data_IF_698912612091
#
_entry.id   IF_698912612091
#
_cell.length_a   1.000
_cell.length_b   1.000
_cell.length_c   1.000
_cell.angle_alpha   90.00
_cell.angle_beta   90.00
_cell.angle_gamma   90.00
#
_symmetry.space_group_name_H-M   'P 1'
#
loop_
_entity.id
_entity.type
_entity.pdbx_description
1 polymer ?
#
# COMPACT_ATOMS: atom_id res chain seq x y z
N UNK A 1 11.40 -18.21 0.91
CA UNK A 1 10.93 -17.44 1.81
C UNK A 1 9.32 -17.22 0.96
N UNK A 2 8.48 -17.72 1.55
CA UNK A 2 7.69 -17.73 0.44
C UNK A 2 7.19 -16.41 -0.71
N UNK A 3 7.65 -14.87 -0.53
CA UNK A 3 7.99 -14.10 -1.59
C UNK A 3 8.72 -14.41 -2.40
N UNK A 4 9.55 -15.84 -2.80
CA UNK A 4 10.58 -16.37 -4.02
C UNK A 4 9.19 -16.84 -5.09
N UNK A 5 8.12 -17.49 -4.66
CA UNK A 5 7.07 -18.29 -4.77
C UNK A 5 6.13 -17.16 -5.53
N UNK A 6 6.21 -16.35 -5.52
CA UNK A 6 5.28 -15.38 -5.84
C UNK A 6 5.28 -15.45 -7.57
N UNK A 7 4.25 -15.49 -8.18
CA UNK A 7 3.83 -16.17 -9.79
C UNK A 7 2.86 -15.03 -10.17
N UNK A 8 3.13 -14.04 -10.22
CA UNK A 8 2.05 -13.12 -10.86
C UNK A 8 2.94 -11.85 -11.19
N UNK A 9 2.40 -11.32 -12.55
CA UNK A 9 2.85 -10.24 -13.09
C UNK A 9 2.77 -8.99 -12.69
N UNK A 10 1.93 -8.71 -11.62
CA UNK A 10 1.72 -7.38 -10.95
C UNK A 10 1.95 -7.54 -9.30
N UNK A 11 2.88 -8.15 -9.55
CA UNK A 11 3.60 -8.96 -7.77
C UNK A 11 5.10 -9.06 -8.02
N UNK A 12 5.56 -8.50 -7.35
CA UNK A 12 7.10 -8.35 -7.56
C UNK A 12 8.29 -9.37 -6.31
N UNK A 13 8.07 -10.76 -7.69
CA UNK A 13 8.73 -11.75 -6.77
C UNK A 13 10.47 -11.48 -6.28
N UNK A 14 10.80 -11.85 -5.30
CA UNK A 14 11.69 -12.00 -4.62
C UNK A 14 13.18 -13.21 -5.43
N UNK A 15 14.48 -12.23 -6.01
CA UNK A 15 15.40 -13.31 -6.59
C UNK A 15 15.95 -14.22 -5.71
N UNK A 16 16.61 -13.31 -4.43
CA UNK A 16 17.19 -14.38 -3.41
C UNK A 16 17.46 -13.33 -2.22
N UNK A 17 18.57 -13.62 -1.10
CA UNK A 17 18.93 -12.82 -0.21
C UNK A 17 20.71 -13.54 -0.32
N UNK A 18 21.26 -12.56 -0.14
CA UNK A 18 22.65 -12.30 -0.07
C UNK A 18 23.13 -12.31 1.61
N UNK A 19 23.96 -13.88 1.78
CA UNK A 19 24.08 -13.24 3.69
C UNK A 19 25.82 -13.52 3.29
N UNK A 20 26.44 -12.45 3.93
CA UNK A 20 27.65 -12.55 3.92
C UNK A 20 28.43 -12.03 5.65
N UNK A 21 29.00 -12.94 6.17
CA UNK A 21 29.76 -13.06 7.75
C UNK A 21 30.03 -11.28 7.96
N UNK A 22 29.22 -11.42 9.21
CA UNK A 22 29.64 -9.39 9.71
C UNK A 22 28.77 -8.29 9.02
N UNK A 23 28.38 -8.67 7.90
CA UNK A 23 27.05 -7.82 6.99
C UNK A 23 25.68 -7.97 7.30
N UNK A 24 24.70 -7.02 7.46
CA UNK A 24 23.17 -7.35 7.10
C UNK A 24 22.78 -8.18 5.85
N UNK A 25 22.12 -9.02 5.56
CA UNK A 25 21.15 -9.25 5.18
C UNK A 25 20.73 -8.32 3.85
N UNK A 26 21.27 -9.07 2.35
CA UNK A 26 20.94 -8.35 1.07
C UNK A 26 19.54 -8.92 0.51
N UNK A 27 18.62 -8.38 0.33
CA UNK A 27 17.27 -8.67 -0.73
C UNK A 27 17.62 -8.40 -2.14
N UNK A 28 17.86 -9.37 -2.55
CA UNK A 28 17.75 -9.37 -4.06
C UNK A 28 16.44 -9.62 -5.10
N UNK A 29 16.20 -8.10 -5.81
CA UNK A 29 14.70 -8.28 -6.30
C UNK A 29 14.95 -7.74 -7.66
N UNK A 30 14.35 -7.63 -8.66
CA UNK A 30 14.37 -7.32 -9.86
C UNK A 30 14.91 -5.90 -10.32
N UNK A 31 15.21 -5.40 -10.98
CA UNK A 31 15.64 -3.94 -11.52
C UNK A 31 14.42 -3.71 -12.08
N UNK A 32 13.49 -2.33 -11.44
CA UNK A 32 12.11 -1.73 -11.80
C UNK A 32 12.54 -0.47 -12.19
N UNK A 33 12.55 -0.29 -13.61
CA UNK A 33 13.30 0.68 -14.51
C UNK A 33 12.80 2.47 -13.90
N UNK A 34 11.38 2.44 -13.87
CA UNK A 34 11.33 3.65 -13.35
C UNK A 34 10.49 4.21 -11.78
N UNK A 35 11.26 3.10 -10.61
CA UNK A 35 11.83 3.38 -9.33
C UNK A 35 9.98 2.99 -8.78
N UNK A 36 10.24 3.49 -7.71
CA UNK A 36 8.48 3.45 -6.90
C UNK A 36 7.49 4.36 -7.66
N UNK A 37 6.14 3.96 -7.33
CA UNK A 37 5.29 4.41 -7.70
C UNK A 37 4.99 5.97 -7.16
N UNK A 38 5.22 5.83 -6.34
CA UNK A 38 5.01 7.50 -5.40
C UNK A 38 6.00 8.26 -5.94
N UNK A 39 7.49 7.98 -6.13
CA UNK A 39 7.88 9.24 -6.98
C UNK A 39 7.71 9.35 -7.95
N UNK A 40 6.97 7.79 -9.37
CA UNK A 40 6.98 8.03 -10.49
C UNK A 40 5.71 9.45 -10.91
N UNK A 41 4.99 9.26 -9.56
CA UNK A 41 3.55 9.90 -10.05
C UNK A 41 3.52 11.74 -9.44
N UNK A 42 4.88 11.88 -8.69
CA UNK A 42 5.09 13.35 -8.38
C UNK A 42 6.11 14.38 -8.81
N UNK A 43 7.04 13.08 -9.93
CA UNK A 43 7.82 13.58 -10.89
C UNK A 43 7.51 14.40 -11.90
N UNK A 44 7.72 15.77 -12.01
CA UNK A 44 7.37 16.68 -13.05
C UNK A 44 7.68 16.45 -14.41
N UNK A 45 8.47 15.22 -14.87
CA UNK A 45 9.03 14.88 -15.69
C UNK A 45 8.33 13.52 -16.56
N UNK A 46 7.38 13.15 -15.68
CA UNK A 46 6.12 12.02 -15.83
C UNK A 46 4.70 12.51 -15.50
N UNK A 47 4.34 13.22 -16.76
CA UNK A 47 2.51 13.31 -16.54
C UNK A 47 1.36 12.04 -16.80
N UNK A 48 1.45 11.17 -16.04
CA UNK A 48 0.15 10.49 -15.90
C UNK A 48 -0.85 10.45 -16.45
N UNK A 49 -1.90 9.61 -17.57
CA UNK A 49 -2.85 10.56 -17.62
C UNK A 49 -3.93 9.77 -16.73
N UNK A 50 -5.24 10.59 -16.12
CA UNK A 50 -6.11 9.97 -15.51
C UNK A 50 -6.09 8.56 -15.73
N UNK A 51 -6.32 8.02 -17.33
CA UNK A 51 -6.05 6.54 -17.89
C UNK A 51 -5.11 5.98 -17.12
N UNK A 52 -3.87 6.38 -17.05
CA UNK A 52 -2.85 5.84 -16.85
C UNK A 52 -3.05 5.06 -15.18
N UNK A 53 -3.15 6.66 -14.59
CA UNK A 53 -3.75 6.45 -13.01
C UNK A 53 -4.67 5.19 -12.58
N UNK A 54 -5.77 4.99 -13.32
CA UNK A 54 -6.49 4.11 -13.12
C UNK A 54 -6.05 2.38 -13.43
N UNK A 55 -5.22 2.58 -14.75
CA UNK A 55 -4.71 1.10 -15.07
C UNK A 55 -3.55 1.05 -13.90
N UNK A 56 -2.69 1.32 -13.31
CA UNK A 56 -2.02 1.87 -12.03
C UNK A 56 -2.87 1.22 -10.83
N UNK A 57 -4.02 1.90 -10.50
CA UNK A 57 -5.06 1.33 -9.73
C UNK A 57 -5.01 -0.06 -9.86
N UNK A 58 -5.31 -0.49 -11.40
CA UNK A 58 -5.85 -1.73 -11.34
C UNK A 58 -5.01 -3.09 -11.54
N UNK A 59 -3.70 -2.54 -12.26
CA UNK A 59 -2.44 -3.35 -11.87
C UNK A 59 -2.22 -3.90 -10.03
N UNK A 60 -2.12 -2.72 -9.61
CA UNK A 60 -2.20 -3.13 -7.79
C UNK A 60 -3.16 -4.07 -7.74
N UNK A 61 -4.48 -3.55 -7.99
CA UNK A 61 -5.71 -4.81 -7.28
C UNK A 61 -5.69 -5.72 -7.63
N UNK A 62 -5.30 -6.33 -9.10
CA UNK A 62 -4.91 -7.77 -9.87
C UNK A 62 -3.60 -7.85 -8.56
N UNK A 63 -2.56 -7.10 -8.49
CA UNK A 63 -1.57 -8.05 -7.79
C UNK A 63 -2.26 -8.36 -5.81
N UNK A 64 -2.66 -7.75 -5.50
CA UNK A 64 -3.36 -7.58 -4.07
C UNK A 64 -4.73 -8.65 -4.64
N UNK A 65 -5.10 -9.27 -5.02
CA UNK A 65 -6.03 -10.39 -5.43
C UNK A 65 -5.33 -11.83 -5.46
N UNK A 66 -4.36 -11.88 -6.32
CA UNK A 66 -3.23 -12.96 -6.32
C UNK A 66 -3.04 -13.11 -4.66
N UNK A 67 -2.35 -12.04 -4.24
CA UNK A 67 -1.34 -12.07 -3.06
C UNK A 67 -2.66 -12.84 -2.14
N UNK A 68 -4.18 -12.34 -1.65
CA UNK A 68 -5.01 -12.53 -1.00
C UNK A 68 -5.81 -14.11 -1.74
N UNK A 69 -5.80 -14.45 -2.53
CA UNK A 69 -5.94 -15.99 -3.02
C UNK A 69 -5.21 -16.71 -2.51
N UNK A 70 -3.73 -16.67 -2.26
CA UNK A 70 -2.55 -17.46 -1.81
C UNK A 70 -2.34 -17.45 -0.26
N UNK A 71 -3.41 -16.46 0.39
CA UNK A 71 -3.74 -15.91 2.06
C UNK A 71 -2.53 -15.46 2.23
N UNK A 72 -1.70 -14.64 1.15
CA UNK A 72 -0.94 -13.81 2.16
C UNK A 72 -1.08 -12.16 1.97
N UNK A 73 -0.83 -11.56 3.72
CA UNK A 73 -1.33 -10.08 4.10
C UNK A 73 -0.07 -9.51 3.62
N UNK A 74 -0.27 -8.57 3.40
CA UNK A 74 0.76 -7.33 2.69
C UNK A 74 1.24 -6.53 4.18
N UNK A 75 0.20 -5.77 4.35
CA UNK A 75 0.10 -5.14 5.82
C UNK A 75 0.76 -3.58 5.59
N UNK A 76 1.22 -3.56 4.40
CA UNK A 76 2.19 -1.93 4.26
C UNK A 76 2.07 -1.56 2.67
N UNK A 77 0.81 -2.19 2.43
CA UNK A 77 0.06 -1.45 0.86
C UNK A 77 -0.12 0.22 0.74
N UNK A 78 1.32 0.89 -0.08
CA UNK A 78 1.59 2.22 -0.55
C UNK A 78 1.41 2.58 -1.55
N UNK A 79 1.36 4.01 -1.97
CA UNK A 79 2.37 3.49 -3.44
C UNK A 79 4.07 3.80 -3.62
N UNK A 80 4.23 4.26 -2.53
CA UNK A 80 5.84 3.81 -2.58
C UNK A 80 6.16 2.63 -2.42
N UNK A 81 5.60 1.78 -2.05
CA UNK A 81 5.79 0.29 -2.16
C UNK A 81 5.20 -0.37 -3.29
N UNK A 82 4.84 0.18 -4.31
CA UNK A 82 4.51 -0.15 -6.24
C UNK A 82 5.42 0.32 -6.60
N UNK A 83 5.71 -0.67 -7.56
CA UNK A 83 7.09 -0.51 -8.20
C UNK A 83 6.78 0.03 -9.88
N UNK A 84 7.31 0.42 -10.74
CA UNK A 84 6.65 1.16 -12.30
C UNK A 84 7.50 0.22 -13.58
N UNK A 85 7.49 -0.59 -14.18
CA UNK A 85 8.41 -1.24 -14.76
C UNK A 85 8.46 -0.40 -16.29
N UNK A 86 8.88 -0.70 -17.07
CA UNK A 86 9.17 0.13 -18.67
C UNK A 86 8.28 -0.12 -19.21
N UNK A 87 6.95 -1.04 -19.24
CA UNK A 87 6.00 -1.09 -19.82
C UNK A 87 4.71 -0.03 -19.19
N UNK A 88 5.07 0.84 -18.21
CA UNK A 88 4.17 1.75 -17.71
C UNK A 88 2.93 0.30 -16.64
N UNK A 89 3.89 -0.61 -16.43
CA UNK A 89 2.66 -1.46 -15.17
C UNK A 89 3.09 -1.22 -13.94
N UNK A 90 2.61 -1.79 -13.00
CA UNK A 90 2.62 -1.55 -11.59
C UNK A 90 2.66 -2.80 -10.99
N UNK A 91 3.93 -3.30 -9.94
CA UNK A 91 3.95 -4.37 -9.38
C UNK A 91 4.03 -3.94 -7.84
N UNK A 92 3.45 -4.51 -7.00
CA UNK A 92 2.96 -4.84 -5.84
C UNK A 92 4.53 -4.89 -5.40
N UNK A 93 5.44 -4.73 -4.50
CA UNK A 93 6.55 -4.82 -3.97
C UNK A 93 6.49 -4.27 -2.74
N UNK A 94 8.00 -4.73 -2.06
CA UNK A 94 8.09 -4.49 -0.23
C UNK A 94 7.24 -5.04 0.63
N UNK A 95 7.37 -6.22 0.76
CA UNK A 95 6.27 -7.09 1.34
C UNK A 95 7.43 -7.21 2.78
N UNK A 96 8.54 -6.47 3.28
CA UNK A 96 9.46 -6.70 4.27
C UNK A 96 8.83 -6.15 5.79
N UNK A 97 7.45 -6.05 5.73
CA UNK A 97 6.50 -6.36 6.93
C UNK A 97 5.94 -7.15 7.20
N UNK A 98 5.96 -8.24 6.41
CA UNK A 98 5.40 -9.89 6.46
C UNK A 98 5.94 -10.65 7.64
N UNK A 99 6.62 -10.30 8.46
CA UNK A 99 7.53 -11.06 9.69
C UNK A 99 7.45 -9.86 11.11
N UNK A 100 6.76 -10.69 12.32
CA UNK A 100 6.50 -10.74 13.13
C UNK A 100 6.78 -9.55 14.00
N UNK A 101 5.93 -8.11 13.99
CA UNK A 101 5.75 -7.35 14.81
C UNK A 101 3.92 -7.46 15.65
N UNK A 102 4.67 -8.60 16.30
CA UNK A 102 3.72 -8.83 17.54
C UNK A 102 3.96 -7.99 19.16
N UNK A 103 3.92 -7.22 18.61
CA UNK A 103 4.49 -5.86 20.03
C UNK A 103 3.46 -4.74 19.62
N UNK A 104 2.74 -4.79 20.30
CA UNK A 104 1.21 -3.55 20.08
C UNK A 104 1.46 -2.33 20.85
N UNK A 105 2.78 -2.16 20.71
CA UNK A 105 3.24 -0.65 20.69
C UNK A 105 3.32 -0.10 19.65
N UNK A 106 2.46 0.93 19.35
CA UNK A 106 2.62 1.74 18.00
C UNK A 106 3.61 2.38 17.78
N UNK A 107 4.41 2.61 18.73
CA UNK A 107 6.16 3.34 18.47
C UNK A 107 6.30 2.38 20.16
N UNK A 108 7.33 1.30 19.67
CA UNK A 108 8.23 1.09 20.91
C UNK A 108 9.26 1.80 21.22
N UNK A 109 9.78 2.77 22.42
CA UNK A 109 10.78 3.53 22.53
C UNK A 109 11.76 3.24 22.60
N UNK A 110 12.26 1.82 22.53
CA UNK A 110 13.59 1.58 22.50
C UNK A 110 14.02 0.97 20.79
N UNK A 111 13.15 1.09 19.67
CA UNK A 111 13.85 0.65 18.66
C UNK A 111 13.01 0.64 17.25
N UNK A 112 13.04 1.92 16.75
CA UNK A 112 12.21 2.28 15.33
C UNK A 112 12.64 1.42 14.62
N UNK A 113 10.96 1.27 14.41
CA UNK A 113 9.93 0.79 13.05
C UNK A 113 9.21 1.73 13.08
N UNK A 114 8.55 2.65 12.03
CA UNK A 114 7.44 3.55 12.12
C UNK A 114 6.73 2.66 12.05
N UNK A 115 5.12 2.39 12.46
CA UNK A 115 4.13 1.59 11.47
C UNK A 115 3.37 2.49 10.32
N UNK A 116 2.97 2.55 9.15
CA UNK A 116 1.94 3.07 8.17
C UNK A 116 0.65 3.49 8.69
N UNK A 117 1.31 4.46 9.52
CA UNK A 117 -0.29 4.81 10.14
C UNK A 117 -1.34 5.04 9.26
N UNK A 118 -0.98 6.20 8.42
CA UNK A 118 -2.35 6.26 7.92
C UNK A 118 -2.78 5.81 7.03
N UNK A 119 -2.05 4.59 6.28
CA UNK A 119 -2.60 3.70 5.34
C UNK A 119 -3.18 2.30 6.28
N UNK A 120 -2.88 2.26 7.50
CA UNK A 120 -3.31 0.97 8.30
C UNK A 120 -5.19 0.92 8.54
N UNK A 121 -5.91 0.47 8.94
CA UNK A 121 -7.45 0.16 8.73
C UNK A 121 -7.92 0.17 10.46
N UNK A 122 -8.67 0.93 10.50
CA UNK A 122 -9.18 1.25 12.05
C UNK A 122 -9.14 -0.43 12.88
N UNK A 123 -9.41 -1.68 12.36
CA UNK A 123 -9.51 -2.60 13.21
C UNK A 123 -7.80 -2.95 13.81
N UNK A 124 -6.56 -3.22 12.78
CA UNK A 124 -5.08 -2.95 12.70
C UNK A 124 -5.12 -2.17 13.27
N UNK A 125 -5.15 -0.58 13.46
CA UNK A 125 -5.03 0.48 14.53
C UNK A 125 -5.01 0.44 15.78
N UNK A 126 -7.17 -0.48 16.26
CA UNK A 126 -7.33 -0.85 17.44
C UNK A 126 -6.76 -1.89 18.39
N UNK A 127 -6.13 -3.05 17.71
CA UNK A 127 -5.77 -3.97 18.02
C UNK A 127 -4.97 -5.45 17.53
N UNK A 128 -4.18 -4.10 16.23
CA UNK A 128 -3.28 -4.71 15.49
C UNK A 128 -4.02 -6.19 14.87
N UNK A 129 -4.85 -5.89 14.10
CA UNK A 129 -5.73 -7.16 13.33
C UNK A 129 -5.07 -7.05 12.16
N UNK A 130 -4.63 -7.52 11.39
CA UNK A 130 -4.59 -7.76 9.73
C UNK A 130 -4.79 -8.97 8.78
N UNK A 131 -5.48 -8.45 7.75
CA UNK A 131 -5.92 -9.48 7.01
C UNK A 131 -6.21 -9.01 5.61
N UNK A 132 -6.96 -9.52 4.25
CA UNK A 132 -7.19 -9.11 3.46
C UNK A 132 -8.12 -7.93 3.50
N UNK A 133 -8.38 -7.89 4.20
CA UNK A 133 -9.66 -6.80 4.24
C UNK A 133 -9.16 -5.11 4.97
N UNK A 134 -7.40 -5.59 5.79
CA UNK A 134 -6.97 -4.20 5.94
C UNK A 134 -6.03 -4.02 5.02
N UNK A 135 -5.80 -4.92 4.51
CA UNK A 135 -4.91 -4.68 2.92
C UNK A 135 -5.56 -3.64 1.35
N UNK A 136 -7.16 -4.40 1.61
CA UNK A 136 -8.38 -3.81 0.83
C UNK A 136 -8.53 -2.06 1.60
N UNK A 137 -8.42 -2.00 2.88
CA UNK A 137 -8.32 -0.29 3.42
C UNK A 137 -7.22 0.19 3.09
N UNK A 138 -5.81 -0.23 3.35
CA UNK A 138 -4.49 0.19 2.68
C UNK A 138 -5.04 0.24 1.29
N UNK A 139 -5.25 -0.50 -0.03
CA UNK A 139 -6.04 -0.19 -1.59
C UNK A 139 -6.09 1.22 -1.87
N UNK A 140 -7.39 1.89 -0.56
CA UNK A 140 -8.43 2.68 -1.03
C UNK A 140 -7.35 3.57 -0.70
N UNK A 141 -6.41 4.09 0.24
CA UNK A 141 -5.73 5.07 0.79
C UNK A 141 -4.68 5.27 -0.60
N UNK A 142 -4.06 3.87 -1.51
CA UNK A 142 -3.72 4.12 -2.48
C UNK A 142 -4.22 4.72 -3.69
N UNK A 143 -5.28 4.27 -3.72
CA UNK A 143 -6.25 4.92 -4.38
C UNK A 143 -6.46 6.36 -4.73
N UNK A 144 -7.07 6.77 -3.40
CA UNK A 144 -6.46 7.97 -2.76
C UNK A 144 -5.14 8.58 -3.35
N UNK A 145 -4.16 8.10 -3.04
CA UNK A 145 -2.42 8.72 -3.59
C UNK A 145 -2.74 9.35 -4.79
N UNK A 146 -3.29 8.22 -5.70
CA UNK A 146 -3.25 7.89 -7.05
C UNK A 146 -4.29 9.15 -7.65
N UNK A 147 -4.93 9.45 -7.04
CA UNK A 147 -5.81 10.49 -7.63
C UNK A 147 -5.61 12.05 -7.33
N UNK A 148 -4.59 12.16 -6.27
CA UNK A 148 -4.47 13.35 -5.46
C UNK A 148 -2.75 13.27 -6.43
N UNK A 149 -2.48 12.78 -7.08
CA UNK A 149 -0.69 12.70 -7.60
C UNK A 149 0.47 12.46 -6.53
N UNK A 150 0.01 11.69 -5.72
CA UNK A 150 1.04 11.39 -4.72
C UNK A 150 0.90 12.60 -3.68
N UNK A 151 -0.58 13.28 -2.91
CA UNK A 151 -0.36 14.08 -1.89
C UNK A 151 -0.30 13.18 -0.71
N UNK A 152 0.44 13.73 0.36
CA UNK A 152 0.18 12.90 1.47
C UNK A 152 -1.46 12.97 2.07
N UNK A 153 -1.69 11.19 2.44
CA UNK A 153 -2.61 10.90 2.99
C UNK A 153 -2.75 11.86 4.57
N UNK A 154 -4.18 12.13 4.87
CA UNK A 154 -4.55 12.64 6.12
C UNK A 154 -3.28 13.55 6.81
N UNK A 155 -3.01 14.86 5.66
CA UNK A 155 -1.55 15.76 5.69
C UNK A 155 -1.63 16.50 7.23
N UNK A 156 -2.87 16.69 7.51
CA UNK A 156 -3.49 17.30 8.49
C UNK A 156 -3.82 16.72 9.91
N UNK A 157 -3.70 15.47 9.81
CA UNK A 157 -4.04 14.98 10.80
C UNK A 157 -2.20 14.00 11.57
N UNK A 158 -1.95 14.21 12.74
CA UNK A 158 -1.39 13.50 13.60
C UNK A 158 -1.53 12.57 13.31
N UNK A 159 -0.33 11.35 13.63
CA UNK A 159 -0.17 9.95 13.67
C UNK A 159 -0.91 9.44 14.46
N UNK A 160 -0.72 10.39 16.02
CA UNK A 160 -1.46 9.97 16.94
C UNK A 160 -2.91 10.32 17.34
N UNK A 161 -3.44 10.87 16.41
CA UNK A 161 -4.92 11.18 16.56
C UNK A 161 -5.78 10.23 15.42
N UNK A 162 -4.96 9.91 14.49
CA UNK A 162 -5.52 8.56 13.28
C UNK A 162 -6.74 7.61 13.79
N UNK A 163 -6.97 7.19 15.00
CA UNK A 163 -7.92 6.11 15.22
C UNK A 163 -8.66 7.06 15.66
N UNK A 164 -8.75 7.83 16.53
CA UNK A 164 -9.65 8.16 16.98
C UNK A 164 -10.55 9.66 16.04
N UNK A 165 -9.63 9.96 15.21
CA UNK A 165 -9.99 10.41 13.31
C UNK A 165 -11.08 9.75 12.70
N UNK A 166 -10.35 8.33 12.63
CA UNK A 166 -11.49 7.35 12.30
C UNK A 166 -12.66 6.37 12.47
N UNK A 167 -12.46 6.28 14.30
CA UNK A 167 -13.31 6.07 14.92
C UNK A 167 -14.82 6.94 14.71
N UNK A 168 -14.46 8.63 14.58
CA UNK A 168 -15.59 9.63 14.39
C UNK A 168 -16.41 9.27 13.18
N UNK A 169 -15.71 8.58 12.51
CA UNK A 169 -16.87 8.32 11.07
C UNK A 169 -15.91 9.08 9.94
N UNK A 170 -14.75 10.24 10.39
CA UNK A 170 -14.17 10.85 9.70
C UNK A 170 -13.49 9.95 8.51
N UNK A 171 -13.41 10.27 7.18
CA UNK A 171 -12.16 10.00 6.12
C UNK A 171 -11.81 10.72 5.03
N UNK A 172 -10.38 10.08 4.14
CA UNK A 172 -9.75 11.30 3.07
C UNK A 172 -10.83 12.27 2.97
N UNK A 173 -10.35 13.60 2.69
CA UNK A 173 -11.28 14.68 2.00
C UNK A 173 -11.72 14.32 0.47
N UNK A 174 -12.41 14.48 -0.03
CA UNK A 174 -13.08 14.68 -1.64
C UNK A 174 -11.77 15.58 -1.79
N UNK A 175 -11.52 15.38 -3.03
CA UNK A 175 -10.65 16.15 -4.22
C UNK A 175 -11.48 17.08 -5.37
N UNK A 176 -11.35 18.21 -5.34
CA UNK A 176 -12.46 18.65 -6.79
C UNK A 176 -11.87 18.66 -7.95
N UNK A 177 -10.77 17.57 -8.30
CA UNK A 177 -9.99 17.63 -9.65
C UNK A 177 -10.56 15.57 -9.42
N UNK A 178 -11.21 15.12 -8.54
CA UNK A 178 -11.60 13.61 -8.97
C UNK A 178 -12.82 13.56 -9.76
N UNK A 179 -13.10 13.05 -10.90
CA UNK A 179 -14.39 12.49 -11.83
C UNK A 179 -15.01 11.28 -10.33
N UNK A 180 -16.22 12.12 -10.28
CA UNK A 180 -17.21 11.45 -9.33
C UNK A 180 -17.08 10.37 -9.28
N UNK A 181 -17.21 8.94 -9.82
CA UNK A 181 -16.87 7.49 -10.52
C UNK A 181 -15.27 6.82 -9.83
N UNK A 182 -14.44 7.90 -10.01
CA UNK A 182 -13.45 7.57 -9.19
C UNK A 182 -13.05 8.11 -7.24
N UNK A 183 -13.76 9.30 -7.14
CA UNK A 183 -13.97 9.06 -5.68
C UNK A 183 -14.68 8.33 -5.11
N UNK A 184 -16.11 7.83 -5.80
CA UNK A 184 -16.80 6.73 -5.41
C UNK A 184 -16.37 5.22 -4.87
N UNK A 185 -15.18 5.01 -5.68
CA UNK A 185 -14.03 3.87 -5.62
C UNK A 185 -13.27 4.30 -4.81
N UNK A 186 -12.69 4.85 -4.31
CA UNK A 186 -12.02 5.12 -2.92
C UNK A 186 -12.39 5.27 -1.44
N UNK A 187 -14.08 6.14 -1.54
CA UNK A 187 -14.93 5.78 -0.93
C UNK A 187 -15.36 4.66 -0.59
N UNK A 188 -15.77 3.79 -1.56
CA UNK A 188 -16.16 2.17 -1.41
C UNK A 188 -15.17 1.39 0.06
N UNK A 189 -13.66 1.67 -0.87
CA UNK A 189 -12.76 0.81 -0.19
C UNK A 189 -12.37 1.35 1.79
N UNK A 190 -12.58 2.73 1.47
CA UNK A 190 -12.99 3.92 2.79
C UNK A 190 -13.39 3.57 3.78
N UNK A 191 -14.32 2.65 3.86
CA UNK A 191 -15.72 2.58 4.24
C UNK A 191 -15.89 1.03 4.31
N UNK A 192 -16.67 -0.01 5.51
CA UNK A 192 -16.80 -1.52 5.64
C UNK A 192 -18.18 -1.47 5.02
N UNK A 193 -18.05 -0.99 3.90
CA UNK A 193 -19.29 -1.39 3.02
C UNK A 193 -19.60 -2.86 2.45
N UNK A 194 -18.21 -2.96 2.73
CA UNK A 194 -17.51 -4.57 1.60
C UNK A 194 -17.82 -5.76 2.16
N UNK A 195 -18.91 -5.59 3.26
CA UNK A 195 -19.38 -6.98 4.30
C UNK A 195 -20.18 -7.74 3.33
N UNK A 196 -20.42 -8.02 1.68
CA UNK A 196 -21.08 -9.16 0.83
C UNK A 196 -20.48 -8.69 -0.65
N UNK A 197 -20.10 -9.60 -1.02
CA UNK A 197 -19.62 -10.53 -2.89
C UNK A 197 -18.49 -9.89 -2.89
N UNK A 198 -17.40 -10.83 -2.25
CA UNK A 198 -16.81 -11.50 -3.64
C UNK A 198 -16.64 -13.00 -3.24
#
# INVERSE_FOLDING_TARGET
>A
LIMKDFEHPNVLSLIGISVAPGEFPLVIIPFVTNGDLLSYIRSDDNKPTVKDLVKFGLDIARGMEYLGSIKFVHRDLAARNCMVDEDLKVKVADFGLARDIYTKNYYSSDNKKMLPVKWMAPESLENGTYGTQSDVWSFGVVMWELITRGSAPYCDVNNWDMHKYLQSGRRLKRTDFCPPPLHSVVRLFSTYEFECSI
#
